data_IF_327566367128
#
_entry.id   IF_327566367128
#
_cell.length_a   1.000
_cell.length_b   1.000
_cell.length_c   1.000
_cell.angle_alpha   90.00
_cell.angle_beta   90.00
_cell.angle_gamma   90.00
#
_symmetry.space_group_name_H-M   'P 1'
#
loop_
_entity.id
_entity.type
_entity.pdbx_description
1 polymer ?
#
# COMPACT_ATOMS: atom_id res chain seq x y z
N UNK A 1 15.11 -36.30 -22.95
CA UNK A 1 14.98 -36.57 -21.49
C UNK A 1 16.13 -36.82 -20.78
N UNK A 2 16.85 -37.89 -20.84
CA UNK A 2 18.03 -38.58 -21.14
C UNK A 2 19.27 -38.01 -20.20
N UNK A 3 19.11 -36.62 -21.19
CA UNK A 3 20.47 -35.81 -20.98
C UNK A 3 20.63 -34.99 -19.73
N UNK A 4 19.09 -34.67 -18.82
CA UNK A 4 18.61 -33.23 -18.04
C UNK A 4 18.58 -34.50 -16.89
N UNK A 5 18.37 -36.04 -17.29
CA UNK A 5 18.17 -36.83 -15.95
C UNK A 5 19.25 -36.42 -14.59
N UNK A 6 20.46 -36.75 -15.04
CA UNK A 6 21.22 -36.11 -13.95
C UNK A 6 20.82 -34.65 -12.86
N UNK A 7 20.63 -33.43 -13.59
CA UNK A 7 20.50 -32.55 -13.44
C UNK A 7 18.74 -32.55 -12.36
N UNK A 8 17.93 -33.00 -12.66
CA UNK A 8 16.50 -33.64 -12.17
C UNK A 8 16.67 -34.20 -11.03
N UNK A 9 17.82 -35.27 -11.04
CA UNK A 9 18.09 -36.31 -9.69
C UNK A 9 18.68 -35.10 -8.82
N UNK A 10 19.67 -34.68 -9.21
CA UNK A 10 20.02 -33.57 -8.46
C UNK A 10 19.49 -33.03 -7.30
N UNK A 11 18.38 -32.27 -8.39
CA UNK A 11 17.15 -31.40 -7.52
C UNK A 11 16.82 -31.99 -7.13
N UNK A 12 15.48 -33.08 -7.16
CA UNK A 12 15.00 -34.07 -6.51
C UNK A 12 15.74 -34.44 -5.52
N UNK A 13 16.87 -34.73 -4.96
CA UNK A 13 17.73 -35.11 -3.96
C UNK A 13 18.26 -34.20 -3.03
N UNK A 14 17.61 -32.85 -3.68
CA UNK A 14 18.03 -31.66 -2.94
C UNK A 14 19.70 -31.26 -2.32
N UNK A 15 20.13 -31.58 -4.09
CA UNK A 15 21.69 -31.52 -3.85
C UNK A 15 22.36 -29.80 -4.27
N UNK A 16 21.29 -30.16 -5.31
CA UNK A 16 21.69 -28.49 -6.12
C UNK A 16 21.14 -27.23 -5.40
N UNK A 17 22.70 -26.15 -5.40
CA UNK A 17 21.96 -25.09 -5.00
C UNK A 17 21.02 -24.41 -5.30
N UNK A 18 19.71 -23.81 -4.92
CA UNK A 18 19.21 -22.98 -5.34
C UNK A 18 19.10 -22.02 -6.64
N UNK A 19 20.67 -21.20 -6.30
CA UNK A 19 21.40 -20.10 -7.40
C UNK A 19 21.48 -20.80 -8.62
N UNK A 20 22.37 -21.67 -8.46
CA UNK A 20 22.51 -22.67 -9.33
C UNK A 20 21.77 -23.12 -10.80
N UNK A 21 20.76 -23.61 -9.35
CA UNK A 21 19.44 -24.48 -10.19
C UNK A 21 18.43 -23.13 -11.24
N UNK A 22 18.57 -22.01 -10.37
CA UNK A 22 17.56 -20.98 -11.41
C UNK A 22 18.66 -20.45 -12.73
N UNK A 23 19.89 -20.45 -12.39
CA UNK A 23 20.41 -19.86 -13.68
C UNK A 23 20.73 -21.15 -14.74
N UNK A 24 21.28 -22.46 -14.08
CA UNK A 24 20.92 -23.69 -15.09
C UNK A 24 19.54 -23.63 -15.65
N UNK A 25 18.00 -23.15 -15.15
CA UNK A 25 17.45 -23.60 -15.85
C UNK A 25 16.57 -22.31 -16.74
N UNK A 26 17.27 -21.46 -16.23
CA UNK A 26 16.87 -20.11 -17.39
C UNK A 26 17.75 -20.20 -18.55
N UNK A 27 19.18 -21.24 -18.75
CA UNK A 27 20.17 -21.36 -19.69
C UNK A 27 19.54 -22.50 -20.96
N UNK A 28 18.48 -23.70 -20.05
CA UNK A 28 18.51 -24.56 -20.59
C UNK A 28 16.59 -25.00 -20.79
N UNK A 29 16.02 -23.70 -20.27
CA UNK A 29 14.14 -24.07 -20.32
C UNK A 29 14.27 -24.43 -21.86
N UNK A 30 14.53 -23.76 -22.99
CA UNK A 30 14.06 -24.17 -24.42
C UNK A 30 14.29 -25.67 -24.53
N UNK A 31 16.06 -25.71 -24.45
CA UNK A 31 16.35 -27.41 -24.37
C UNK A 31 15.39 -28.25 -24.10
N UNK A 32 15.16 -27.82 -22.61
CA UNK A 32 13.82 -28.97 -21.98
C UNK A 32 12.64 -28.83 -22.32
N UNK A 33 11.98 -27.69 -22.66
CA UNK A 33 11.21 -27.90 -23.83
C UNK A 33 11.19 -28.47 -25.03
N UNK A 34 12.09 -28.45 -25.48
CA UNK A 34 12.00 -29.35 -27.04
C UNK A 34 11.93 -30.97 -26.29
N UNK A 35 12.77 -31.10 -25.26
CA UNK A 35 13.11 -32.14 -25.00
C UNK A 35 12.06 -33.15 -24.34
N UNK A 36 10.70 -32.83 -23.43
CA UNK A 36 9.57 -33.29 -22.86
C UNK A 36 8.11 -32.62 -23.15
N UNK A 37 7.10 -33.38 -23.02
CA UNK A 37 5.97 -32.57 -23.40
C UNK A 37 5.39 -31.26 -22.50
N UNK A 38 5.02 -30.16 -22.97
CA UNK A 38 4.25 -29.27 -22.39
C UNK A 38 4.01 -29.33 -20.90
N UNK A 39 3.23 -29.97 -20.67
CA UNK A 39 2.47 -30.50 -19.13
C UNK A 39 3.80 -30.63 -18.13
N UNK A 40 4.91 -31.61 -18.29
CA UNK A 40 6.03 -31.44 -17.73
C UNK A 40 7.34 -30.27 -17.40
N UNK A 41 7.02 -29.51 -19.37
CA UNK A 41 7.77 -28.12 -18.35
C UNK A 41 7.30 -27.25 -17.66
N UNK A 42 5.84 -27.25 -17.45
CA UNK A 42 5.52 -26.04 -16.49
C UNK A 42 5.63 -27.08 -15.38
N UNK A 43 5.54 -27.94 -14.79
CA UNK A 43 6.14 -28.58 -13.30
C UNK A 43 7.22 -28.41 -13.20
N UNK A 44 8.17 -28.55 -13.94
CA UNK A 44 9.61 -28.16 -13.82
C UNK A 44 9.96 -27.00 -13.95
N UNK A 45 9.10 -25.90 -14.07
CA UNK A 45 9.63 -24.84 -14.46
C UNK A 45 9.59 -23.38 -12.97
N UNK A 46 10.46 -23.24 -12.42
CA UNK A 46 10.52 -22.84 -11.16
C UNK A 46 9.72 -21.51 -10.97
N UNK A 47 8.97 -21.41 -10.06
CA UNK A 47 7.82 -20.39 -9.76
C UNK A 47 6.91 -20.38 -8.34
N UNK A 48 7.03 -19.38 -8.16
CA UNK A 48 6.65 -18.98 -7.04
C UNK A 48 5.75 -17.50 -7.00
N UNK A 49 4.54 -17.14 -5.88
CA UNK A 49 4.23 -16.37 -5.52
C UNK A 49 5.57 -15.16 -5.43
N UNK A 50 5.71 -13.59 -5.26
CA UNK A 50 6.34 -12.36 -4.99
C UNK A 50 7.10 -12.75 -5.56
N UNK A 51 7.80 -11.88 -5.75
CA UNK A 51 8.92 -10.90 -6.37
C UNK A 51 10.29 -11.87 -6.93
N UNK A 52 10.85 -12.18 -8.26
CA UNK A 52 11.59 -12.22 -8.25
C UNK A 52 12.95 -12.08 -7.57
N UNK A 53 14.02 -12.82 -6.87
CA UNK A 53 15.03 -12.82 -5.79
C UNK A 53 14.78 -12.31 -4.78
N UNK A 54 13.84 -12.36 -3.97
CA UNK A 54 13.74 -11.96 -2.93
C UNK A 54 14.02 -13.42 -2.34
N UNK A 55 14.58 -13.91 -0.95
CA UNK A 55 14.93 -15.67 -0.45
C UNK A 55 13.16 -16.38 -0.11
N UNK A 56 11.97 -15.95 -0.20
CA UNK A 56 10.59 -16.54 -0.12
C UNK A 56 10.72 -17.01 -1.50
N UNK A 57 10.65 -16.28 -2.17
CA UNK A 57 10.34 -16.67 -4.19
C UNK A 57 11.51 -17.66 -4.48
N UNK A 58 12.36 -17.42 -4.11
CA UNK A 58 13.53 -18.11 -4.57
C UNK A 58 13.51 -19.89 -3.76
N UNK A 59 13.25 -19.88 -2.53
CA UNK A 59 13.26 -21.07 -1.73
C UNK A 59 11.73 -21.65 -2.55
N UNK A 60 10.76 -20.89 -2.72
CA UNK A 60 9.43 -21.27 -3.61
C UNK A 60 9.63 -22.14 -4.76
N UNK A 61 10.66 -21.52 -5.36
CA UNK A 61 10.29 -21.33 -6.61
C UNK A 61 10.95 -22.96 -6.90
N UNK A 62 12.19 -23.22 -6.05
CA UNK A 62 12.72 -24.33 -6.30
C UNK A 62 12.05 -24.97 -5.50
N UNK A 63 11.63 -25.29 -4.69
CA UNK A 63 10.41 -26.20 -4.26
C UNK A 63 9.35 -26.46 -5.07
N UNK A 64 8.96 -25.78 -5.58
CA UNK A 64 7.80 -26.17 -6.99
C UNK A 64 8.60 -27.27 -8.08
N UNK A 65 9.65 -26.35 -8.65
CA UNK A 65 10.33 -27.30 -9.88
C UNK A 65 10.96 -28.45 -8.98
N UNK A 66 11.80 -28.38 -7.89
CA UNK A 66 12.35 -29.86 -7.13
C UNK A 66 10.71 -31.13 -7.37
N UNK A 67 9.56 -30.75 -6.68
CA UNK A 67 8.10 -31.21 -6.95
C UNK A 67 7.90 -31.26 -8.38
N UNK A 68 8.28 -30.79 -9.46
CA UNK A 68 8.18 -31.51 -10.70
C UNK A 68 8.79 -31.98 -11.45
N UNK A 69 10.31 -32.04 -10.88
CA UNK A 69 11.33 -33.29 -11.10
C UNK A 69 10.86 -34.66 -10.54
N UNK A 70 10.50 -34.91 -9.24
CA UNK A 70 10.64 -35.77 -8.82
C UNK A 70 8.86 -36.43 -9.52
N UNK A 71 7.79 -35.46 -9.73
CA UNK A 71 6.89 -36.51 -10.79
C UNK A 71 7.72 -36.41 -12.05
N UNK A 72 8.07 -36.17 -12.49
CA UNK A 72 8.87 -36.32 -14.05
C UNK A 72 9.62 -37.76 -14.43
N UNK A 73 10.83 -37.70 -12.76
CA UNK A 73 11.28 -38.53 -12.73
C UNK A 73 10.69 -40.11 -12.65
N UNK A 74 9.77 -39.82 -11.89
CA UNK A 74 8.79 -40.90 -11.09
C UNK A 74 7.69 -41.62 -12.26
N UNK A 75 7.69 -40.97 -13.34
CA UNK A 75 6.90 -41.06 -14.94
C UNK A 75 7.69 -41.50 -15.49
N UNK A 76 8.94 -41.39 -15.45
CA UNK A 76 10.01 -42.05 -15.84
C UNK A 76 11.04 -43.15 -15.60
N UNK A 77 10.38 -43.76 -14.74
CA UNK A 77 11.09 -44.81 -13.86
C UNK A 77 12.29 -44.38 -13.26
N UNK A 78 12.70 -43.43 -12.95
CA UNK A 78 14.30 -42.91 -12.78
C UNK A 78 14.23 -43.12 -11.19
N UNK A 79 14.96 -44.14 -10.53
CA UNK A 79 15.02 -43.82 -8.97
C UNK A 79 15.87 -42.29 -8.59
N UNK A 80 15.08 -42.14 -7.29
CA UNK A 80 15.65 -40.84 -6.58
C UNK A 80 15.17 -41.23 -5.05
N UNK A 81 16.27 -40.49 -4.58
CA UNK A 81 15.66 -40.28 -3.05
C UNK A 81 15.52 -38.99 -2.86
N UNK A 82 13.85 -38.22 -2.62
CA UNK A 82 13.52 -37.25 -2.35
C UNK A 82 14.22 -36.45 -1.50
N UNK A 83 14.19 -34.99 -1.54
CA UNK A 83 14.66 -34.35 -0.13
C UNK A 83 13.51 -33.62 -0.08
N UNK A 84 13.57 -33.22 1.53
CA UNK A 84 12.57 -32.15 1.66
C UNK A 84 13.47 -30.48 2.09
N UNK A 85 14.91 -30.52 1.50
CA UNK A 85 15.24 -29.66 1.55
C UNK A 85 14.67 -28.28 1.40
N UNK A 86 14.33 -28.08 0.19
CA UNK A 86 13.74 -26.73 -0.61
C UNK A 86 12.15 -26.32 0.19
N UNK A 87 11.27 -27.48 0.29
CA UNK A 87 10.21 -26.89 1.53
C UNK A 87 10.49 -26.43 2.64
N UNK A 88 11.35 -27.13 3.15
CA UNK A 88 11.60 -26.96 4.31
C UNK A 88 11.85 -25.75 4.51
N UNK A 89 13.44 -24.75 3.45
CA UNK A 89 13.73 -23.52 3.46
C UNK A 89 12.45 -22.71 2.73
N UNK A 90 11.45 -23.35 2.04
CA UNK A 90 10.59 -22.42 1.90
C UNK A 90 9.63 -22.11 3.10
N UNK A 91 9.20 -22.65 4.17
CA UNK A 91 8.45 -22.95 4.75
C UNK A 91 9.10 -21.89 5.87
N UNK A 92 10.21 -21.76 6.80
CA UNK A 92 11.02 -21.26 7.33
C UNK A 92 11.43 -19.94 6.54
N UNK A 93 11.37 -19.96 5.48
CA UNK A 93 11.43 -18.21 4.62
C UNK A 93 10.09 -17.24 5.02
N UNK A 94 9.01 -18.20 4.73
CA UNK A 94 7.23 -17.89 5.16
C UNK A 94 6.95 -17.20 6.47
N UNK A 95 7.59 -18.22 7.02
CA UNK A 95 7.64 -18.29 8.69
C UNK A 95 8.26 -16.97 9.36
N UNK A 96 9.41 -16.13 8.45
CA UNK A 96 10.20 -15.21 8.62
C UNK A 96 9.50 -13.90 8.42
N UNK A 97 9.00 -14.31 6.94
CA UNK A 97 8.58 -13.29 6.11
C UNK A 97 6.78 -13.04 7.30
N UNK A 98 6.19 -13.67 7.52
CA UNK A 98 5.10 -13.95 7.74
C UNK A 98 5.17 -12.95 9.29
N UNK A 99 6.18 -13.51 10.57
CA UNK A 99 6.82 -12.66 11.88
C UNK A 99 7.10 -11.61 11.36
N UNK A 100 7.74 -11.11 10.76
CA UNK A 100 8.24 -9.51 10.32
C UNK A 100 7.10 -8.89 10.24
N UNK A 101 5.96 -9.31 8.76
CA UNK A 101 4.88 -8.72 8.81
C UNK A 101 3.92 -8.56 9.88
N UNK A 102 3.69 -9.22 11.02
CA UNK A 102 3.17 -9.12 11.58
C UNK A 102 3.80 -8.41 13.10
N UNK A 103 5.02 -8.44 12.88
CA UNK A 103 5.42 -7.13 14.13
C UNK A 103 5.50 -5.69 13.13
N UNK A 104 5.42 -5.36 12.05
CA UNK A 104 5.43 -4.00 11.40
C UNK A 104 3.93 -3.98 11.47
N UNK A 105 3.20 -4.40 11.18
CA UNK A 105 1.62 -3.97 11.23
C UNK A 105 1.80 -4.18 12.95
N UNK A 106 1.66 -4.90 13.76
CA UNK A 106 1.96 -4.19 15.21
C UNK A 106 2.72 -3.05 16.09
N UNK A 107 3.36 -2.54 15.31
CA UNK A 107 4.11 -1.51 15.60
C UNK A 107 3.88 -0.30 15.12
N UNK A 108 3.10 -0.31 13.21
CA UNK A 108 2.41 1.09 13.11
C UNK A 108 1.04 1.10 13.24
N UNK A 109 0.20 -0.12 13.95
CA UNK A 109 -1.01 0.24 14.80
C UNK A 109 -0.77 0.88 15.89
N UNK A 110 0.29 0.39 16.99
CA UNK A 110 0.91 0.95 18.01
C UNK A 110 1.41 2.56 17.84
N UNK A 111 1.90 2.88 16.49
CA UNK A 111 2.10 4.44 16.60
C UNK A 111 0.93 5.27 16.10
N UNK A 112 0.05 5.04 15.67
CA UNK A 112 -1.25 5.24 14.89
C UNK A 112 -2.27 5.45 16.12
N UNK A 113 -1.95 4.58 17.09
CA UNK A 113 -2.92 4.48 17.99
C UNK A 113 -2.78 5.98 19.16
N UNK A 114 -1.81 6.26 19.66
CA UNK A 114 -2.33 7.42 20.30
C UNK A 114 -2.71 8.46 19.60
N UNK A 115 -2.53 8.84 18.18
CA UNK A 115 -3.18 9.78 17.46
C UNK A 115 -4.63 9.50 17.34
N UNK A 116 -4.90 8.46 16.77
CA UNK A 116 -6.11 8.18 16.98
C UNK A 116 -7.29 8.43 17.90
N UNK A 117 -6.35 8.15 19.14
CA UNK A 117 -7.02 8.70 20.17
C UNK A 117 -7.00 9.73 20.95
N UNK A 118 -6.49 10.51 20.36
CA UNK A 118 -6.15 12.08 20.54
C UNK A 118 -7.78 12.09 19.59
N UNK A 119 -7.75 11.88 18.92
CA UNK A 119 -9.52 12.61 17.92
C UNK A 119 -9.85 12.04 18.43
N UNK A 120 -10.38 11.13 19.10
CA UNK A 120 -11.70 10.37 19.26
C UNK A 120 -12.38 11.17 20.23
N UNK A 121 -11.57 12.28 20.81
CA UNK A 121 -12.80 13.12 21.56
C UNK A 121 -13.30 14.33 21.00
N UNK A 122 -13.03 14.54 19.85
CA UNK A 122 -13.79 15.62 18.55
C UNK A 122 -14.42 14.75 17.48
N UNK A 123 -13.75 13.96 16.78
CA UNK A 123 -14.07 13.08 15.83
C UNK A 123 -14.04 11.82 15.95
N UNK A 124 -15.18 11.44 16.63
CA UNK A 124 -15.56 10.14 17.14
C UNK A 124 -15.57 9.06 15.92
N UNK A 125 -16.31 9.76 14.94
CA UNK A 125 -16.81 8.40 13.89
C UNK A 125 -15.26 8.27 13.09
N UNK A 126 -14.54 9.11 12.89
CA UNK A 126 -13.40 9.25 11.76
C UNK A 126 -12.10 8.70 13.07
N UNK A 127 -12.30 8.68 14.04
CA UNK A 127 -11.17 7.82 14.85
C UNK A 127 -11.63 6.47 15.07
N UNK A 128 -13.18 6.19 15.10
CA UNK A 128 -13.31 4.70 14.93
C UNK A 128 -12.93 4.23 13.25
N UNK A 129 -12.90 4.91 12.11
CA UNK A 129 -12.71 4.66 10.96
C UNK A 129 -11.52 4.15 11.05
N UNK A 130 -10.75 4.94 11.33
CA UNK A 130 -8.57 4.86 11.15
C UNK A 130 -8.48 3.59 11.92
N UNK A 131 -8.89 3.72 13.00
CA UNK A 131 -8.49 2.14 14.10
C UNK A 131 -8.91 1.18 13.30
N UNK A 132 -10.15 1.23 12.26
CA UNK A 132 -10.43 -0.14 11.83
C UNK A 132 -9.47 -0.41 10.61
N UNK A 133 -9.02 0.16 9.84
CA UNK A 133 -8.64 0.51 8.41
C UNK A 133 -6.81 1.08 8.58
N UNK A 134 -5.98 1.00 9.65
CA UNK A 134 -4.80 1.38 10.13
C UNK A 134 -4.12 0.81 8.67
N UNK A 135 -4.02 -0.05 8.01
CA UNK A 135 -3.34 -0.65 7.37
C UNK A 135 -3.51 -0.01 5.72
N UNK A 136 -4.99 1.01 5.87
CA UNK A 136 -4.96 2.53 4.33
C UNK A 136 -4.53 3.25 4.99
N UNK A 137 -3.79 3.52 5.90
CA UNK A 137 -3.42 4.71 6.42
C UNK A 137 -1.86 5.13 6.29
N UNK A 138 -1.47 5.77 4.49
CA UNK A 138 -0.28 5.64 4.24
C UNK A 138 0.86 6.68 5.15
N UNK A 139 -0.26 7.98 5.51
CA UNK A 139 0.54 8.55 6.39
C UNK A 139 -0.46 9.26 7.75
N UNK A 140 0.33 9.09 9.00
CA UNK A 140 -0.42 9.82 9.97
C UNK A 140 0.52 10.83 10.98
N UNK A 141 0.65 12.06 11.27
CA UNK A 141 1.07 12.71 12.29
C UNK A 141 0.74 13.51 13.11
N UNK A 142 1.31 13.28 14.65
CA UNK A 142 1.16 13.78 15.80
C UNK A 142 0.18 15.40 15.47
N UNK A 143 -0.68 15.77 15.75
CA UNK A 143 -1.15 17.21 15.62
C UNK A 143 0.07 18.10 16.08
N UNK A 144 -0.06 19.35 16.11
CA UNK A 144 0.67 20.42 17.19
C UNK A 144 -0.51 21.86 17.65
N UNK A 145 0.24 22.57 18.69
CA UNK A 145 -0.69 23.52 19.26
C UNK A 145 -1.14 24.23 18.14
N UNK A 146 -2.40 24.92 18.69
CA UNK A 146 -2.90 25.94 17.72
C UNK A 146 -1.78 27.49 17.43
N UNK A 147 -0.74 27.92 18.33
CA UNK A 147 0.15 28.60 18.47
C UNK A 147 1.15 28.55 17.69
N UNK A 148 2.03 27.21 17.34
CA UNK A 148 2.65 26.72 16.23
C UNK A 148 2.37 26.73 14.95
N UNK A 149 1.08 26.01 15.00
CA UNK A 149 0.11 25.62 13.32
C UNK A 149 0.36 27.15 12.73
N UNK A 150 -0.48 28.06 13.52
CA UNK A 150 -0.10 29.61 12.72
C UNK A 150 1.06 30.05 12.07
N UNK A 151 2.02 29.96 13.43
CA UNK A 151 3.21 30.44 12.81
C UNK A 151 3.73 30.17 12.18
N UNK A 152 3.31 28.34 12.02
CA UNK A 152 4.22 27.77 10.78
C UNK A 152 3.38 27.77 9.27
N UNK A 153 2.46 28.02 9.66
CA UNK A 153 1.67 28.01 8.62
C UNK A 153 1.29 29.37 8.04
N UNK A 154 1.64 30.62 8.58
CA UNK A 154 1.55 32.19 8.38
C UNK A 154 0.77 32.78 8.11
N UNK A 155 -0.48 32.48 8.42
CA UNK A 155 -1.96 32.62 8.14
C UNK A 155 -2.71 32.42 9.36
N UNK A 156 -3.70 33.03 9.72
CA UNK A 156 -4.74 32.63 10.10
C UNK A 156 -5.39 31.48 9.96
N UNK A 157 -6.09 30.64 10.67
CA UNK A 157 -6.70 29.55 9.93
C UNK A 157 -8.57 28.98 11.23
N UNK A 158 -9.46 28.81 10.41
CA UNK A 158 -10.30 28.05 10.77
C UNK A 158 -10.15 27.52 12.36
N UNK A 159 -11.12 27.73 13.36
CA UNK A 159 -10.67 27.55 14.56
C UNK A 159 -11.29 25.50 14.90
N UNK A 160 -12.37 24.87 13.84
CA UNK A 160 -12.54 23.96 13.92
C UNK A 160 -11.54 22.75 13.42
N UNK A 161 -10.79 23.73 12.13
CA UNK A 161 -9.25 23.06 11.23
C UNK A 161 -8.08 23.42 12.44
N UNK A 162 -8.16 24.00 12.78
CA UNK A 162 -6.93 23.98 14.02
C UNK A 162 -7.12 22.95 15.18
N UNK A 163 -8.50 23.09 15.53
CA UNK A 163 -9.02 21.86 16.82
C UNK A 163 -8.61 20.32 15.49
N UNK A 164 -8.85 20.39 14.76
CA UNK A 164 -8.51 19.14 13.79
C UNK A 164 -6.86 18.74 13.74
N UNK A 165 -6.49 19.85 13.27
CA UNK A 165 -4.86 19.96 13.03
C UNK A 165 -3.75 19.77 14.48
N UNK A 166 -4.70 20.32 15.93
CA UNK A 166 -4.19 19.93 16.56
C UNK A 166 -3.99 18.47 17.20
N UNK A 167 -5.17 17.50 16.51
CA UNK A 167 -4.68 16.17 17.08
C UNK A 167 -4.07 15.80 16.01
N UNK A 168 -4.05 16.03 14.55
CA UNK A 168 -3.36 15.25 13.69
C UNK A 168 -2.99 16.30 12.78
N UNK A 169 -1.49 16.63 12.09
CA UNK A 169 -1.49 17.51 11.26
C UNK A 169 -1.09 17.08 9.71
N UNK A 170 -1.22 15.42 9.50
CA UNK A 170 -1.25 14.89 8.65
C UNK A 170 -2.24 13.73 8.47
N UNK A 171 -2.65 13.46 7.49
CA UNK A 171 -3.70 12.03 7.30
C UNK A 171 -3.80 11.79 6.11
N UNK A 172 -3.00 10.69 5.67
CA UNK A 172 -3.02 10.04 4.28
C UNK A 172 -3.78 9.11 4.53
N UNK A 173 -5.08 8.76 3.87
CA UNK A 173 -5.62 7.31 3.42
C UNK A 173 -6.20 7.05 2.17
N UNK A 174 -5.35 5.78 1.72
CA UNK A 174 -5.78 5.45 0.75
C UNK A 174 -5.26 6.53 -0.80
N UNK A 175 -5.78 5.98 -1.72
CA UNK A 175 -6.14 7.26 -3.16
C UNK A 175 -6.91 7.92 -2.91
N UNK A 176 -7.40 8.26 -1.14
CA UNK A 176 -8.63 9.08 -1.52
C UNK A 176 -8.60 10.65 -1.09
N UNK A 177 -8.01 10.38 0.24
CA UNK A 177 -7.27 11.38 1.18
C UNK A 177 -5.87 11.92 1.46
N UNK A 178 -5.64 13.14 1.00
CA UNK A 178 -4.33 13.48 1.47
C UNK A 178 -4.57 14.83 2.20
N UNK A 179 -4.26 14.97 3.69
CA UNK A 179 -3.96 16.36 3.98
C UNK A 179 -2.97 16.39 4.60
N UNK A 180 -1.64 16.85 4.11
CA UNK A 180 -0.72 16.96 4.22
C UNK A 180 0.37 18.17 4.49
N UNK A 181 1.34 18.56 4.90
CA UNK A 181 2.44 19.39 4.68
C UNK A 181 2.28 20.40 3.55
N UNK A 182 1.80 20.00 2.46
CA UNK A 182 1.83 20.96 1.29
C UNK A 182 0.74 21.54 1.43
N UNK A 183 -0.46 21.04 2.33
CA UNK A 183 -1.35 22.02 2.93
C UNK A 183 -1.64 22.65 4.32
N UNK A 184 -2.03 23.99 4.54
CA UNK A 184 -3.01 24.75 3.51
C UNK A 184 -2.05 25.49 2.94
N UNK A 185 -2.63 26.03 1.69
CA UNK A 185 -2.14 27.08 1.24
C UNK A 185 -3.40 27.77 0.50
N UNK A 186 -3.34 28.75 -0.21
CA UNK A 186 -3.95 29.96 -0.91
C UNK A 186 -3.48 29.81 -2.37
N UNK A 187 -4.73 29.41 -3.09
CA UNK A 187 -4.86 29.17 -4.79
C UNK A 187 -4.53 30.86 -5.57
N UNK A 188 -3.43 31.06 -5.97
CA UNK A 188 -3.03 32.59 -6.66
C UNK A 188 -2.74 31.70 -7.78
N UNK A 189 -2.84 32.37 -8.90
CA UNK A 189 -3.24 32.42 -10.05
C UNK A 189 -2.86 33.97 -11.20
N UNK A 190 -1.91 34.11 -11.32
CA UNK A 190 -1.84 35.34 -12.42
C UNK A 190 -2.02 34.67 -14.11
N UNK A 191 -1.91 33.17 -14.18
CA UNK A 191 -1.95 32.94 -15.65
C UNK A 191 -3.59 32.46 -16.12
N UNK A 192 -3.90 32.05 -15.10
CA UNK A 192 -5.23 31.12 -15.69
C UNK A 192 -6.10 31.54 -14.54
N UNK A 193 -7.55 32.24 -15.08
CA UNK A 193 -8.48 31.79 -14.21
C UNK A 193 -8.99 30.81 -13.71
N UNK A 194 -9.05 30.53 -12.24
CA UNK A 194 -9.96 29.14 -11.27
C UNK A 194 -10.60 29.82 -11.18
N UNK A 195 -11.56 28.79 -10.77
CA UNK A 195 -12.89 29.21 -9.69
C UNK A 195 -12.22 29.31 -8.65
N UNK A 196 -11.11 28.56 -8.17
CA UNK A 196 -10.82 28.41 -6.32
C UNK A 196 -9.99 29.95 -6.45
N UNK A 197 -9.51 30.58 -7.11
CA UNK A 197 -8.57 32.01 -7.08
C UNK A 197 -8.99 32.66 -5.57
N UNK A 198 -8.09 32.57 -4.84
CA UNK A 198 -7.77 33.18 -2.86
C UNK A 198 -8.76 32.44 -2.29
N UNK A 199 -8.82 30.90 -2.47
CA UNK A 199 -9.75 30.41 -1.39
C UNK A 199 -8.51 29.34 -0.83
N UNK A 200 -8.90 28.80 0.13
CA UNK A 200 -7.37 28.30 1.00
C UNK A 200 -7.59 26.30 0.80
N UNK A 201 -6.97 25.88 -0.21
CA UNK A 201 -6.91 24.47 -0.31
C UNK A 201 -6.16 24.12 1.19
N UNK A 202 -6.86 23.39 1.62
CA UNK A 202 -6.05 22.19 2.99
C UNK A 202 -6.38 20.65 2.48
N UNK A 203 -6.59 20.75 1.18
CA UNK A 203 -6.30 18.73 1.13
C UNK A 203 -6.59 18.36 -0.23
N UNK A 204 -6.09 17.47 -0.63
CA UNK A 204 -6.48 16.54 -1.96
C UNK A 204 -7.63 15.59 -1.65
N UNK A 205 -8.82 15.61 -2.28
CA UNK A 205 -9.96 14.26 -2.17
C UNK A 205 -10.61 14.02 -3.75
N UNK A 206 -9.79 12.75 -3.73
CA UNK A 206 -9.88 12.45 -5.04
C UNK A 206 -11.09 11.53 -5.11
N UNK A 207 -12.19 12.06 -5.65
CA UNK A 207 -13.89 11.35 -5.73
C UNK A 207 -13.75 11.61 -7.02
N UNK A 208 -13.66 12.13 -7.66
CA UNK A 208 -14.01 11.94 -9.50
C UNK A 208 -12.93 12.24 -10.42
N UNK A 209 -12.00 12.68 -10.31
CA UNK A 209 -10.75 13.14 -10.78
C UNK A 209 -9.67 13.08 -10.01
N UNK A 210 -8.05 12.86 -10.91
CA UNK A 210 -7.24 13.44 -10.30
C UNK A 210 -6.98 14.99 -10.58
N UNK A 211 -6.08 15.60 -9.30
CA UNK A 211 -6.81 17.11 -8.83
C UNK A 211 -7.96 18.10 -8.25
N UNK A 212 -8.62 16.74 -7.84
CA UNK A 212 -10.13 17.12 -7.08
C UNK A 212 -9.37 17.99 -5.38
N UNK A 213 -10.01 18.74 -5.03
CA UNK A 213 -9.39 19.39 -4.19
C UNK A 213 -10.56 19.92 -2.84
N UNK A 214 -10.14 19.93 -1.93
CA UNK A 214 -11.18 20.49 -0.66
C UNK A 214 -10.18 21.82 -0.23
N UNK A 215 -11.63 22.50 -0.18
CA UNK A 215 -11.08 24.25 -0.22
C UNK A 215 -11.81 25.18 0.93
N UNK A 216 -11.47 25.83 1.49
CA UNK A 216 -12.02 27.13 2.36
C UNK A 216 -12.06 28.22 1.52
N UNK A 217 -13.75 29.22 1.75
CA UNK A 217 -13.33 30.32 0.84
C UNK A 217 -13.10 31.40 1.83
N UNK A 218 -11.82 31.71 2.08
CA UNK A 218 -12.01 32.91 3.46
C UNK A 218 -11.77 34.36 3.26
N UNK A 219 -12.75 34.88 1.93
CA UNK A 219 -12.88 35.93 1.23
C UNK A 219 -14.21 36.34 1.63
N UNK A 220 -15.04 35.62 2.16
CA UNK A 220 -16.10 36.04 3.01
C UNK A 220 -15.82 36.30 4.46
N UNK A 221 -14.43 36.16 5.12
CA UNK A 221 -14.64 36.22 6.28
C UNK A 221 -14.11 34.60 7.23
N UNK A 222 -13.43 34.51 8.38
CA UNK A 222 -13.15 33.48 8.32
C UNK A 222 -14.14 32.98 9.28
N UNK A 223 -15.27 32.12 9.40
CA UNK A 223 -16.24 31.75 10.06
C UNK A 223 -15.34 30.28 11.05
N UNK A 224 -15.56 30.16 12.32
CA UNK A 224 -15.04 29.19 13.62
C UNK A 224 -15.00 27.80 12.41
N UNK A 225 -16.35 27.22 12.13
CA UNK A 225 -16.78 26.28 11.52
C UNK A 225 -16.92 26.26 10.24
N UNK A 226 -16.47 25.84 9.18
CA UNK A 226 -16.12 27.32 8.20
C UNK A 226 -16.92 25.79 6.84
N UNK A 227 -17.77 26.57 5.86
CA UNK A 227 -18.12 25.41 5.07
C UNK A 227 -16.61 25.16 4.83
N UNK A 228 -17.15 23.54 3.86
CA UNK A 228 -15.86 23.10 2.68
C UNK A 228 -16.57 23.12 1.45
N UNK A 229 -15.63 23.31 0.83
CA UNK A 229 -16.10 23.47 -0.62
C UNK A 229 -15.09 22.07 -1.40
N UNK A 230 -15.88 21.05 -2.09
CA UNK A 230 -15.33 20.26 -3.09
C UNK A 230 -14.99 21.01 -4.80
N UNK A 231 -13.38 21.37 -4.78
CA UNK A 231 -13.20 21.24 -6.26
C UNK A 231 -12.76 19.99 -7.15
N UNK A 232 -14.37 20.14 -7.84
CA UNK A 232 -14.10 18.81 -9.00
C UNK A 232 -13.48 19.36 -10.33
N UNK A 233 -12.35 18.78 -10.54
CA UNK A 233 -10.59 19.18 -11.45
C UNK A 233 -11.57 18.91 -12.76
N UNK A 234 -11.87 17.76 -13.14
CA UNK A 234 -12.33 17.58 -14.22
C UNK A 234 -13.57 18.47 -15.06
N UNK A 235 -14.66 18.86 -14.12
CA UNK A 235 -15.46 19.76 -14.42
C UNK A 235 -15.14 21.44 -14.11
N UNK A 236 -14.25 21.62 -13.37
CA UNK A 236 -13.60 22.67 -12.79
C UNK A 236 -14.66 23.57 -11.87
N UNK A 237 -15.50 22.88 -11.65
CA UNK A 237 -16.34 23.68 -10.62
C UNK A 237 -16.59 23.42 -9.09
N UNK A 238 -16.68 24.48 -8.09
CA UNK A 238 -16.73 24.18 -6.92
C UNK A 238 -18.20 24.07 -5.99
N UNK A 239 -18.08 23.18 -5.55
CA UNK A 239 -19.58 22.89 -4.66
C UNK A 239 -19.30 22.63 -3.42
N UNK A 240 -20.31 23.26 -2.10
CA UNK A 240 -20.57 23.10 -1.04
C UNK A 240 -20.41 21.71 -0.43
N UNK A 241 -19.88 21.08 0.60
CA UNK A 241 -20.07 19.72 0.69
C UNK A 241 -20.50 19.33 2.48
N UNK A 242 -20.32 20.40 3.05
CA UNK A 242 -21.27 20.45 4.29
C UNK A 242 -20.08 21.39 5.18
N UNK A 243 -20.33 21.08 6.62
CA UNK A 243 -19.17 22.03 7.33
C UNK A 243 -17.94 21.38 7.48
N UNK A 244 -17.20 21.84 7.99
CA UNK A 244 -16.03 21.10 8.36
C UNK A 244 -16.10 19.88 9.04
N UNK A 245 -16.56 20.42 9.92
CA UNK A 245 -16.88 18.91 11.93
C UNK A 245 -17.38 17.92 11.04
N UNK A 246 -18.52 18.33 10.32
CA UNK A 246 -19.59 17.42 9.65
C UNK A 246 -19.04 16.76 8.63
N UNK A 247 -18.02 17.62 8.05
CA UNK A 247 -17.41 16.71 6.90
C UNK A 247 -16.80 15.62 7.06
N UNK A 248 -15.91 15.88 7.80
CA UNK A 248 -14.60 15.32 8.61
C UNK A 248 -15.27 13.74 9.28
N UNK A 249 -16.31 14.07 10.08
CA UNK A 249 -16.97 13.30 10.38
C UNK A 249 -17.66 12.16 9.49
N UNK A 250 -18.30 12.54 8.22
CA UNK A 250 -18.42 11.71 6.89
C UNK A 250 -17.56 11.11 6.49
N UNK A 251 -16.56 11.35 6.64
CA UNK A 251 -15.35 10.80 5.48
C UNK A 251 -15.62 8.93 5.84
N UNK A 252 -15.84 8.11 6.89
CA UNK A 252 -15.95 7.23 6.72
C UNK A 252 -16.74 6.73 5.85
N UNK A 253 -17.74 7.42 5.18
CA UNK A 253 -18.62 6.71 4.21
C UNK A 253 -18.13 7.27 2.86
N UNK A 254 -17.49 7.85 2.93
CA UNK A 254 -16.59 8.17 1.19
C UNK A 254 -15.61 7.59 1.12
N UNK A 255 -14.72 7.62 2.03
CA UNK A 255 -13.14 6.60 2.13
C UNK A 255 -13.83 5.14 2.16
N UNK A 256 -15.04 4.85 2.52
CA UNK A 256 -15.22 2.92 2.49
C UNK A 256 -15.59 2.64 0.68
N UNK A 257 -16.06 3.87 -0.37
CA UNK A 257 -16.69 3.17 -1.46
C UNK A 257 -15.05 3.22 -2.52
N UNK A 258 -14.33 4.25 -2.31
CA UNK A 258 -12.93 4.66 -3.01
C UNK A 258 -11.99 3.32 -2.46
N UNK A 259 -11.81 2.49 -1.61
CA UNK A 259 -11.60 1.68 -0.85
C UNK A 259 -11.93 0.27 -1.21
N UNK A 260 -12.68 0.26 -2.24
CA UNK A 260 -13.79 -1.09 -2.73
C UNK A 260 -13.37 -1.16 -4.07
#
# INVERSE_FOLDING_TARGET
MAVYADSLVALAEGRTDPADWLAWWTANEAAVGAACPRGWLLRLRPRAGGEPGDPLWTAGAVAASQAGACYVLGRLGVPVEPSDRYTAAYDAEFERWSRAERAESRRRTGELTPIIDALAADFPKLARFLRRNTDEIESMLPGMSPATLTSTIGMPLPAAYLLFLSHTRELVVGDTLRLTRGHPFVHTSAAVELPTEGMLCFGEYWLEADGDQVLFDLRAGMADDPPVLYYAYARRVVEPIGRFTEWVESLPGSLSRGLG
#
